data_IF_238786610253
#
_entry.id   IF_238786610253
#
_cell.length_a   1.000
_cell.length_b   1.000
_cell.length_c   1.000
_cell.angle_alpha   90.00
_cell.angle_beta   90.00
_cell.angle_gamma   90.00
#
_symmetry.space_group_name_H-M   'P 1'
#
loop_
_entity.id
_entity.type
_entity.pdbx_description
1 polymer ?
#
# COMPACT_ATOMS: atom_id res chain seq x y z
N UNK A 1 -14.67 7.76 -38.66
CA UNK A 1 -15.53 8.16 -37.79
C UNK A 1 -15.14 7.88 -36.55
N UNK A 2 -15.14 9.09 -36.01
CA UNK A 2 -13.97 9.57 -34.84
C UNK A 2 -14.67 8.49 -33.47
N UNK A 3 -13.52 7.95 -32.46
CA UNK A 3 -14.20 7.25 -30.62
C UNK A 3 -13.22 8.49 -30.06
N UNK A 4 -14.44 9.66 -29.94
CA UNK A 4 -13.59 10.37 -28.58
C UNK A 4 -13.11 9.46 -27.85
N UNK A 5 -11.71 9.62 -27.10
CA UNK A 5 -11.32 8.50 -25.75
C UNK A 5 -11.25 10.08 -24.69
N UNK A 6 -12.68 9.53 -23.76
CA UNK A 6 -12.83 10.27 -22.66
C UNK A 6 -12.85 8.89 -21.35
N UNK A 7 -11.88 8.56 -21.42
CA UNK A 7 -10.89 7.38 -20.88
C UNK A 7 -10.60 8.15 -19.42
N UNK A 8 -11.37 8.76 -18.46
CA UNK A 8 -11.55 9.23 -17.10
C UNK A 8 -11.25 8.10 -16.18
N UNK A 9 -10.24 7.06 -16.12
CA UNK A 9 -9.54 5.92 -15.36
C UNK A 9 -9.27 6.51 -14.34
N UNK A 10 -10.64 6.92 -13.41
CA UNK A 10 -10.60 7.60 -11.96
C UNK A 10 -9.70 6.10 -11.21
N UNK A 11 -8.45 5.89 -10.88
CA UNK A 11 -7.99 5.46 -9.78
C UNK A 11 -8.52 5.63 -8.71
N UNK A 12 -8.81 4.37 -7.98
CA UNK A 12 -9.61 5.27 -6.61
C UNK A 12 -8.17 4.67 -5.98
N UNK A 13 -8.02 5.91 -5.03
CA UNK A 13 -7.01 5.82 -3.45
C UNK A 13 -7.58 5.43 -2.02
N UNK A 14 -6.97 4.14 -1.99
CA UNK A 14 -7.56 3.83 -0.85
C UNK A 14 -6.21 3.36 0.50
N UNK A 15 -6.55 4.32 1.37
CA UNK A 15 -5.45 4.66 2.04
C UNK A 15 -5.63 3.29 3.33
N UNK A 16 -4.04 2.77 3.98
CA UNK A 16 -4.19 1.37 4.38
C UNK A 16 -3.34 2.28 5.60
N UNK A 17 -3.35 1.82 6.91
CA UNK A 17 -2.66 1.78 7.93
C UNK A 17 -1.55 0.91 7.92
N UNK A 18 -0.59 0.84 8.36
CA UNK A 18 0.45 -0.21 8.56
C UNK A 18 1.73 -0.09 9.63
N UNK A 19 0.76 -0.75 11.02
CA UNK A 19 2.13 -0.55 11.78
C UNK A 19 2.48 -2.15 11.99
N UNK A 20 4.23 -1.68 12.57
CA UNK A 20 5.08 -2.81 12.37
C UNK A 20 6.30 -2.28 13.63
N UNK A 21 7.05 -3.04 14.11
CA UNK A 21 8.47 -2.33 14.21
C UNK A 21 9.42 -2.48 13.57
N UNK A 22 10.02 -1.51 13.21
CA UNK A 22 10.47 -1.29 12.39
C UNK A 22 12.08 -1.11 12.37
N UNK A 23 12.82 -1.44 13.84
CA UNK A 23 14.09 -1.60 14.67
C UNK A 23 14.40 -2.84 14.51
N UNK A 24 13.09 -3.54 14.57
CA UNK A 24 13.37 -5.53 14.33
C UNK A 24 13.26 -5.66 12.70
N UNK A 25 14.21 -7.30 12.68
CA UNK A 25 14.04 -7.38 11.32
C UNK A 25 13.02 -8.07 10.76
N UNK A 26 11.98 -8.66 11.53
CA UNK A 26 11.00 -8.88 11.34
C UNK A 26 9.96 -8.14 10.25
N UNK A 27 9.82 -6.76 11.14
CA UNK A 27 9.12 -5.46 11.17
C UNK A 27 9.67 -5.28 9.22
N UNK A 28 10.79 -4.82 8.96
CA UNK A 28 12.03 -4.59 8.04
C UNK A 28 11.41 -4.77 6.90
N UNK A 29 11.73 -6.52 7.20
CA UNK A 29 11.31 -7.39 5.88
C UNK A 29 9.34 -7.80 6.05
N UNK A 30 8.68 -7.66 6.76
CA UNK A 30 7.08 -7.58 6.60
C UNK A 30 6.84 -6.24 5.58
N UNK A 31 7.42 -5.08 5.73
CA UNK A 31 7.11 -4.10 4.92
C UNK A 31 7.76 -3.83 3.32
N UNK A 32 9.07 -5.06 3.45
CA UNK A 32 9.36 -5.14 2.16
C UNK A 32 8.51 -6.13 1.20
N UNK A 33 8.26 -7.05 2.02
CA UNK A 33 7.40 -8.28 1.47
C UNK A 33 6.17 -7.66 1.15
N UNK A 34 5.48 -6.45 1.89
CA UNK A 34 4.01 -5.76 1.66
C UNK A 34 4.23 -5.00 0.20
N UNK A 35 5.59 -4.13 0.22
CA UNK A 35 5.62 -3.74 -1.04
C UNK A 35 5.88 -4.49 -2.39
N UNK A 36 6.46 -5.53 -2.28
CA UNK A 36 6.79 -6.15 -3.33
C UNK A 36 5.82 -6.81 -3.80
N UNK A 37 4.92 -7.18 -2.70
CA UNK A 37 3.58 -7.94 -3.54
C UNK A 37 2.58 -6.77 -4.23
N UNK A 38 2.50 -5.51 -4.03
CA UNK A 38 2.08 -4.69 -4.31
C UNK A 38 2.39 -4.56 -5.81
N UNK A 39 3.27 -3.77 -5.38
CA UNK A 39 4.34 -4.08 -6.79
C UNK A 39 3.97 -5.10 -8.14
N UNK A 40 4.25 -6.29 -7.88
CA UNK A 40 3.64 -7.22 -8.52
C UNK A 40 2.42 -7.25 -8.64
N UNK A 41 1.11 -7.41 -8.03
CA UNK A 41 -0.16 -7.43 -7.85
C UNK A 41 -0.55 -6.34 -8.78
N UNK A 42 0.17 -5.20 -9.04
CA UNK A 42 -0.58 -3.96 -9.95
C UNK A 42 0.35 -4.27 -11.20
N UNK A 43 1.40 -4.66 -11.49
CA UNK A 43 2.37 -4.77 -13.02
C UNK A 43 1.15 -6.40 -13.36
N UNK A 44 1.02 -7.40 -12.66
CA UNK A 44 0.28 -8.50 -13.35
C UNK A 44 -1.49 -7.89 -13.41
N UNK A 45 -1.83 -6.87 -12.85
CA UNK A 45 -3.18 -6.22 -12.99
C UNK A 45 -3.58 -4.88 -13.41
N UNK A 46 -2.78 -4.66 -14.80
CA UNK A 46 -2.78 -3.23 -15.13
C UNK A 46 -4.65 -2.31 -15.31
N UNK A 47 -5.20 -3.10 -15.49
CA UNK A 47 -6.71 -2.62 -15.41
C UNK A 47 -7.48 -2.64 -13.70
N UNK A 48 -6.62 -3.03 -12.60
CA UNK A 48 -7.47 -2.47 -11.68
C UNK A 48 -6.72 -0.82 -10.97
N UNK A 49 -8.28 -0.32 -10.90
CA UNK A 49 -7.89 1.12 -11.03
C UNK A 49 -7.90 1.04 -9.36
N UNK A 50 -7.83 0.86 -8.73
CA UNK A 50 -7.96 0.44 -6.80
C UNK A 50 -6.22 0.93 -6.83
N UNK A 51 -5.65 1.80 -5.80
CA UNK A 51 -4.41 1.69 -6.10
C UNK A 51 -4.37 2.14 -3.95
N UNK A 52 -3.49 0.98 -3.16
CA UNK A 52 -3.00 1.25 -2.20
C UNK A 52 -2.68 2.26 -1.69
N UNK A 53 -2.36 2.94 -0.58
CA UNK A 53 -2.08 3.64 0.15
C UNK A 53 -1.39 3.63 1.42
N UNK A 54 0.25 3.01 1.58
CA UNK A 54 0.33 2.50 2.65
C UNK A 54 0.81 3.64 3.37
N UNK A 55 -0.19 4.01 4.60
CA UNK A 55 0.47 4.57 5.81
C UNK A 55 1.11 4.09 6.72
N UNK A 56 2.60 3.83 6.73
CA UNK A 56 3.33 3.46 7.51
C UNK A 56 3.64 3.94 8.93
N UNK A 57 3.43 3.21 10.42
CA UNK A 57 3.97 3.90 11.59
C UNK A 57 4.96 2.79 12.14
N UNK A 58 5.80 3.63 12.38
CA UNK A 58 6.57 2.64 13.20
C UNK A 58 6.45 2.08 14.83
N UNK A 59 6.32 1.28 15.47
CA UNK A 59 6.34 1.06 16.56
C UNK A 59 7.03 1.07 17.65
N UNK A 60 8.46 0.72 17.50
CA UNK A 60 9.37 0.92 18.63
C UNK A 60 9.39 0.28 19.58
N UNK A 61 8.84 -0.76 19.26
CA UNK A 61 8.31 -2.18 20.58
C UNK A 61 6.95 -1.63 20.93
N UNK A 62 6.50 -0.51 20.75
CA UNK A 62 4.80 -0.90 21.32
C UNK A 62 3.56 -0.88 20.15
N UNK A 63 3.09 -1.72 19.95
CA UNK A 63 2.51 -1.81 18.50
C UNK A 63 1.38 -1.48 19.26
N UNK A 64 0.73 -1.29 20.39
CA UNK A 64 -0.82 -1.05 20.92
C UNK A 64 -0.70 0.27 21.08
N UNK A 65 0.32 1.15 21.84
CA UNK A 65 0.66 2.72 21.40
C UNK A 65 0.23 3.28 20.17
N UNK A 66 1.23 2.51 19.10
CA UNK A 66 1.66 3.09 17.73
C UNK A 66 0.12 2.57 17.42
N UNK A 67 -0.63 2.02 17.52
CA UNK A 67 -1.87 1.81 16.73
C UNK A 67 -3.28 2.37 17.18
N UNK A 68 -3.26 2.92 18.35
CA UNK A 68 -4.01 4.03 19.32
C UNK A 68 -4.13 5.48 18.63
N UNK A 69 -2.50 5.59 18.42
CA UNK A 69 -2.65 6.89 17.67
C UNK A 69 -3.17 7.47 16.67
#
# INVERSE_FOLDING_TARGET
>A
MAQSGNNNAQTILVNVGVVLDLETWVGRMGLSCINISLSDFYTSNPSYKTRLVLNVRDSKGDEVAAAAA
#
